data_IF_788733227481
#
_entry.id   IF_788733227481
#
_cell.length_a   1.000
_cell.length_b   1.000
_cell.length_c   1.000
_cell.angle_alpha   90.00
_cell.angle_beta   90.00
_cell.angle_gamma   90.00
#
_symmetry.space_group_name_H-M   'P 1'
#
loop_
_entity.id
_entity.type
_entity.pdbx_description
1 polymer ?
#
# COMPACT_ATOMS: atom_id res chain seq x y z
N UNK A 1 -8.93 30.25 -3.56
CA UNK A 1 -9.09 28.56 -2.81
C UNK A 1 -11.12 29.20 -3.17
N UNK A 2 -11.58 28.33 -4.20
CA UNK A 2 -13.23 28.50 -3.97
C UNK A 2 -14.23 27.43 -3.18
N UNK A 3 -13.73 26.82 -2.51
CA UNK A 3 -14.46 25.80 -1.61
C UNK A 3 -14.21 25.98 -0.07
N UNK A 4 -15.18 26.60 0.48
CA UNK A 4 -14.97 26.26 2.16
C UNK A 4 -14.28 24.44 2.21
N UNK A 5 -12.76 24.45 2.98
CA UNK A 5 -12.57 22.91 3.18
C UNK A 5 -13.74 23.04 4.52
N UNK A 6 -14.82 21.68 3.90
CA UNK A 6 -15.67 20.79 5.02
C UNK A 6 -14.80 20.04 5.45
N UNK A 7 -13.84 20.56 6.63
CA UNK A 7 -13.41 19.21 7.64
C UNK A 7 -14.87 18.78 8.17
N UNK A 8 -15.22 17.50 7.81
CA UNK A 8 -15.44 17.23 8.72
C UNK A 8 -15.09 16.12 9.66
N UNK A 9 -14.97 16.09 11.10
CA UNK A 9 -14.01 15.42 11.29
C UNK A 9 -14.34 14.03 11.22
N UNK A 10 -13.45 13.34 10.16
CA UNK A 10 -13.10 12.04 9.89
C UNK A 10 -12.25 11.78 10.86
N UNK A 11 -12.72 10.49 11.37
CA UNK A 11 -12.06 9.72 12.58
C UNK A 11 -10.52 9.76 12.11
N UNK A 12 -9.46 10.65 12.97
CA UNK A 12 -7.87 10.60 12.48
C UNK A 12 -7.50 9.13 12.97
N UNK A 13 -6.04 8.81 12.41
CA UNK A 13 -5.62 7.83 12.90
C UNK A 13 -5.49 7.55 14.25
N UNK A 14 -5.31 8.99 15.24
CA UNK A 14 -4.99 9.22 16.36
C UNK A 14 -6.31 8.15 17.28
N UNK A 15 -7.51 8.46 16.69
CA UNK A 15 -8.09 7.71 17.31
C UNK A 15 -8.54 6.22 17.26
N UNK A 16 -7.56 6.03 16.03
CA UNK A 16 -7.44 4.65 16.12
C UNK A 16 -6.78 3.85 16.92
N UNK A 17 -5.00 4.67 17.17
CA UNK A 17 -4.21 3.91 18.05
C UNK A 17 -4.71 4.64 19.49
N UNK A 18 -5.60 5.27 19.56
CA UNK A 18 -5.96 5.85 20.75
C UNK A 18 -6.54 4.23 21.66
N UNK A 19 -7.54 3.59 20.70
CA UNK A 19 -8.44 2.74 21.46
C UNK A 19 -7.46 1.55 21.42
N UNK A 20 -6.62 1.18 20.85
CA UNK A 20 -5.63 0.39 21.26
C UNK A 20 -4.32 -0.38 20.51
N UNK A 21 -3.57 -0.84 20.16
CA UNK A 21 -2.96 -1.61 19.00
C UNK A 21 -3.53 -1.98 17.90
N UNK A 22 -3.46 -1.22 16.81
CA UNK A 22 -4.05 -1.30 15.93
C UNK A 22 -3.73 -2.49 14.86
N UNK A 23 -4.47 -3.02 14.08
CA UNK A 23 -4.37 -3.73 12.99
C UNK A 23 -4.16 -3.12 11.68
N UNK A 24 -2.71 -3.40 11.01
CA UNK A 24 -2.60 -3.05 9.57
C UNK A 24 -3.57 -3.22 8.66
N UNK A 25 -4.15 -3.85 8.41
CA UNK A 25 -5.38 -4.06 7.92
C UNK A 25 -6.42 -2.32 8.17
N UNK A 26 -6.83 -2.15 9.71
CA UNK A 26 -7.19 -0.80 10.09
C UNK A 26 -6.54 0.56 9.96
N UNK A 27 -5.64 0.60 9.37
CA UNK A 27 -4.65 1.43 9.31
C UNK A 27 -4.56 1.80 7.70
N UNK A 28 -4.30 0.69 6.97
CA UNK A 28 -4.64 0.67 5.12
C UNK A 28 -6.21 1.04 5.35
N UNK A 29 -7.01 1.33 5.73
CA UNK A 29 -8.48 0.87 5.51
C UNK A 29 -8.45 2.81 5.81
N UNK A 30 -7.78 3.32 6.87
CA UNK A 30 -8.34 4.40 7.34
C UNK A 30 -7.98 5.61 5.90
N UNK A 31 -8.61 6.72 5.82
CA UNK A 31 -8.49 7.16 4.37
C UNK A 31 -7.52 8.26 4.88
N UNK A 32 -7.29 8.75 5.71
CA UNK A 32 -6.15 9.34 6.65
C UNK A 32 -4.71 9.24 6.64
N UNK A 33 -4.52 7.62 6.51
CA UNK A 33 -3.44 7.10 6.83
C UNK A 33 -2.10 7.84 6.22
N UNK A 34 -2.32 7.93 4.72
CA UNK A 34 -1.06 8.58 4.02
C UNK A 34 -0.69 9.60 4.22
N UNK A 35 -1.80 10.43 4.33
CA UNK A 35 -2.17 12.03 4.93
C UNK A 35 -1.14 12.16 5.60
N UNK A 36 -1.17 11.60 7.02
CA UNK A 36 -0.82 11.65 8.53
C UNK A 36 0.93 10.81 8.42
N UNK A 37 0.83 9.99 7.36
CA UNK A 37 2.51 9.41 7.26
C UNK A 37 3.15 10.76 6.76
N UNK A 38 2.76 11.49 5.74
CA UNK A 38 3.57 12.42 4.70
C UNK A 38 3.48 13.68 5.66
N UNK A 39 2.41 13.83 6.75
CA UNK A 39 2.46 14.81 7.85
C UNK A 39 3.44 14.62 8.91
N UNK A 40 3.99 13.42 9.18
CA UNK A 40 5.18 13.01 10.26
C UNK A 40 4.08 12.91 11.81
N UNK A 41 3.31 11.93 11.57
CA UNK A 41 2.43 11.53 12.69
C UNK A 41 3.46 10.29 13.05
N UNK A 42 4.16 10.78 14.67
CA UNK A 42 4.85 10.37 14.97
C UNK A 42 4.57 8.65 15.54
N UNK A 43 3.08 8.50 16.40
CA UNK A 43 2.05 7.25 16.54
C UNK A 43 2.55 6.25 15.18
N UNK A 44 2.37 7.13 14.63
CA UNK A 44 2.40 6.47 12.39
C UNK A 44 3.40 5.64 12.07
N UNK A 45 4.13 6.50 12.13
CA UNK A 45 5.78 6.06 12.10
C UNK A 45 6.43 5.57 12.81
N UNK A 46 6.19 5.39 14.43
CA UNK A 46 6.90 4.68 15.39
C UNK A 46 5.95 3.00 15.09
N UNK A 47 4.84 3.30 14.20
CA UNK A 47 4.34 1.51 14.06
C UNK A 47 4.73 1.10 13.02
N UNK A 48 4.59 1.99 11.92
CA UNK A 48 5.31 1.63 10.48
C UNK A 48 6.70 1.45 10.29
N UNK A 49 7.71 1.47 11.45
CA UNK A 49 9.02 1.19 11.33
C UNK A 49 9.30 0.22 12.03
N UNK A 50 8.16 -0.68 12.33
CA UNK A 50 8.59 -2.00 13.11
C UNK A 50 8.46 -2.82 11.92
N UNK A 51 9.57 -3.71 12.10
CA UNK A 51 9.80 -4.70 11.33
C UNK A 51 9.00 -5.68 10.72
N UNK A 52 8.23 -6.13 11.51
CA UNK A 52 6.37 -6.95 11.26
C UNK A 52 5.93 -6.46 10.61
N UNK A 53 5.45 -4.60 10.36
CA UNK A 53 4.74 -3.73 10.02
C UNK A 53 5.25 -3.66 8.53
N UNK A 54 6.47 -3.29 8.48
CA UNK A 54 7.53 -3.21 7.14
C UNK A 54 7.39 -4.70 6.50
N UNK A 55 7.73 -5.52 6.97
CA UNK A 55 7.73 -7.37 6.14
C UNK A 55 6.33 -6.75 5.48
N UNK A 56 5.18 -6.74 6.36
CA UNK A 56 3.75 -7.01 5.81
C UNK A 56 3.46 -6.11 4.68
N UNK A 57 4.18 -5.31 4.28
CA UNK A 57 4.13 -4.02 3.77
C UNK A 57 4.62 -4.23 2.43
N UNK A 58 5.89 -4.98 2.58
CA UNK A 58 6.63 -5.23 1.85
C UNK A 58 5.92 -6.65 1.05
N UNK A 59 5.61 -7.55 1.48
CA UNK A 59 4.26 -8.53 1.46
C UNK A 59 3.29 -8.29 0.49
N UNK A 60 2.74 -7.20 0.96
CA UNK A 60 1.39 -6.89 -0.07
C UNK A 60 1.80 -6.34 -1.02
N UNK A 61 3.00 -5.71 -1.46
CA UNK A 61 3.82 -5.29 -2.78
C UNK A 61 4.35 -6.71 -3.74
N UNK A 62 4.65 -7.31 -2.69
CA UNK A 62 5.68 -8.59 -3.45
C UNK A 62 5.10 -9.65 -4.00
N UNK A 63 3.97 -9.77 -2.78
CA UNK A 63 3.42 -11.90 -2.77
C UNK A 63 2.35 -11.38 -3.22
N UNK A 64 1.77 -12.38 -3.90
CA UNK A 64 0.10 -12.45 -4.48
C UNK A 64 -0.90 -12.20 -3.89
N UNK A 65 -1.47 -11.44 -3.94
CA UNK A 65 -2.71 -11.41 -3.00
C UNK A 65 -3.65 -12.41 -2.68
N UNK A 66 -4.18 -12.99 -1.65
CA UNK A 66 -5.16 -14.18 -1.67
C UNK A 66 -5.81 -13.95 -2.12
N UNK A 67 -6.56 -15.22 -3.43
CA UNK A 67 -7.52 -15.72 -3.62
C UNK A 67 -8.98 -15.31 -3.21
N UNK A 68 -8.87 -15.72 -2.11
CA UNK A 68 -10.34 -15.67 -1.63
C UNK A 68 -11.04 -13.54 -0.80
N UNK A 69 -10.10 -13.16 -1.07
CA UNK A 69 -9.79 -11.44 -1.24
C UNK A 69 -10.89 -10.97 -2.36
N UNK A 70 -11.79 -10.33 -1.90
CA UNK A 70 -12.58 -9.17 -3.09
C UNK A 70 -11.20 -8.77 -3.98
N UNK A 71 -11.79 -8.60 -5.45
CA UNK A 71 -10.98 -8.09 -6.07
C UNK A 71 -10.04 -6.71 -6.32
N UNK A 72 -11.76 -5.90 -5.48
CA UNK A 72 -11.00 -4.45 -4.92
C UNK A 72 -9.91 -4.20 -4.03
N UNK A 73 -10.27 -5.44 -2.75
CA UNK A 73 -9.00 -5.13 -1.80
C UNK A 73 -7.34 -6.20 -2.54
N UNK A 74 -7.46 -6.54 -3.42
CA UNK A 74 -6.55 -7.18 -3.62
C UNK A 74 -5.51 -6.41 -4.79
N UNK A 75 -5.96 -5.02 -5.23
CA UNK A 75 -5.33 -3.87 -5.79
C UNK A 75 -5.56 -2.86 -4.68
N UNK A 76 -6.32 -2.63 -3.46
CA UNK A 76 -6.29 -1.54 -2.51
C UNK A 76 -5.02 -1.48 -1.63
N UNK A 77 -4.84 -2.60 -1.07
CA UNK A 77 -3.27 -3.01 -0.40
C UNK A 77 -2.55 -3.15 -0.87
N UNK A 78 -1.71 -3.68 -1.60
CA UNK A 78 -0.80 -3.45 -2.62
C UNK A 78 -0.47 -1.86 -3.09
N UNK A 79 -1.60 -1.17 -3.25
CA UNK A 79 -1.38 0.09 -3.90
C UNK A 79 -1.29 0.98 -2.76
N UNK A 80 -1.85 0.94 -1.44
CA UNK A 80 -1.69 1.98 -0.06
C UNK A 80 -0.26 1.68 0.45
N UNK A 81 -0.19 -0.05 0.26
CA UNK A 81 1.25 0.23 1.08
C UNK A 81 2.61 0.48 -0.16
N UNK A 82 2.40 0.27 -0.89
CA UNK A 82 3.41 1.07 -1.66
C UNK A 82 3.91 2.85 -1.86
N UNK A 83 2.62 3.35 -1.56
CA UNK A 83 2.08 4.87 -1.32
C UNK A 83 2.92 4.98 0.04
N UNK A 84 2.54 4.28 1.17
CA UNK A 84 3.00 4.10 2.81
C UNK A 84 4.74 4.12 2.65
N UNK A 85 4.94 3.10 1.89
CA UNK A 85 6.28 3.16 1.83
C UNK A 85 7.33 4.09 0.91
N UNK A 86 6.70 4.49 -0.34
CA UNK A 86 6.89 5.93 -1.10
C UNK A 86 6.74 7.31 -0.33
N UNK A 87 6.04 7.48 0.77
CA UNK A 87 6.42 8.57 1.71
C UNK A 87 7.64 8.94 1.88
N UNK A 88 8.25 10.30 1.92
CA UNK A 88 9.48 10.67 1.88
C UNK A 88 9.35 10.78 3.16
N UNK A 89 9.61 9.87 4.05
CA UNK A 89 9.75 9.85 5.79
C UNK A 89 11.39 9.40 6.19
N UNK A 90 12.01 9.72 6.05
CA UNK A 90 13.57 9.42 6.52
C UNK A 90 13.35 8.38 7.72
N UNK A 91 12.55 8.39 8.23
CA UNK A 91 12.62 7.29 9.55
C UNK A 91 11.94 5.80 8.88
N UNK A 92 11.43 5.87 7.95
CA UNK A 92 10.45 4.22 7.19
C UNK A 92 11.41 4.23 6.31
N UNK A 93 12.03 5.14 5.45
CA UNK A 93 13.18 4.66 4.01
C UNK A 93 15.03 4.07 5.15
N UNK A 94 14.96 4.61 6.40
CA UNK A 94 16.19 4.07 7.13
C UNK A 94 15.95 3.12 7.67
N UNK A 95 14.33 2.70 7.79
CA UNK A 95 14.37 1.27 8.56
C UNK A 95 14.03 0.00 7.22
N UNK A 96 13.67 0.54 5.90
CA UNK A 96 14.05 -0.20 5.12
C UNK A 96 15.09 -0.49 4.65
N UNK A 97 16.35 0.20 4.57
CA UNK A 97 17.61 0.51 4.42
C UNK A 97 18.13 -0.46 5.26
N UNK A 98 17.48 -0.84 6.54
CA UNK A 98 18.64 -1.26 7.76
C UNK A 98 18.32 -2.76 7.21
N UNK A 99 17.90 -3.32 6.78
CA UNK A 99 17.64 -4.95 5.85
C UNK A 99 18.03 -5.08 4.66
N UNK A 100 19.24 -5.00 3.86
CA UNK A 100 18.99 -5.29 2.46
C UNK A 100 18.66 -6.22 1.51
N UNK A 101 18.03 -7.61 2.47
CA UNK A 101 16.84 -8.77 1.89
C UNK A 101 15.58 -7.92 1.57
N UNK A 102 15.44 -6.84 2.45
CA UNK A 102 14.03 -6.10 2.11
C UNK A 102 14.44 -5.16 1.03
N UNK A 103 15.31 -4.55 0.68
CA UNK A 103 15.30 -3.97 -0.70
C UNK A 103 15.83 -4.90 -1.70
N UNK A 104 15.85 -6.13 -1.75
CA UNK A 104 16.49 -6.96 -2.28
C UNK A 104 15.15 -7.49 -3.05
N UNK A 105 14.10 -7.45 -2.06
CA UNK A 105 12.90 -8.58 -2.01
C UNK A 105 11.88 -6.98 -3.26
N UNK A 106 11.80 -6.09 -2.52
CA UNK A 106 11.83 -5.07 -3.39
C UNK A 106 12.23 -4.64 -5.47
N UNK A 107 13.47 -4.70 -5.27
CA UNK A 107 13.97 -4.67 -6.20
C UNK A 107 14.01 -6.00 -7.23
N UNK A 108 14.01 -6.68 -6.94
CA UNK A 108 13.63 -7.79 -7.72
C UNK A 108 12.30 -7.85 -8.63
N UNK A 109 11.15 -7.52 -7.71
CA UNK A 109 9.91 -8.04 -7.96
C UNK A 109 9.27 -7.36 -9.28
N UNK A 110 9.77 -6.08 -9.40
CA UNK A 110 9.38 -5.33 -10.75
C UNK A 110 10.23 -6.40 -12.30
N UNK A 111 11.16 -7.23 -11.51
CA UNK A 111 12.17 -7.52 -12.77
C UNK A 111 11.68 -9.41 -13.04
N UNK A 112 10.73 -9.48 -12.22
CA UNK A 112 10.27 -11.16 -12.45
C UNK A 112 9.09 -11.10 -14.16
N UNK A 113 9.39 -11.84 -14.64
CA UNK A 113 8.51 -11.71 -16.00
C UNK A 113 7.22 -12.15 -15.44
N UNK A 114 6.20 -11.29 -15.61
CA UNK A 114 4.94 -11.53 -14.75
C UNK A 114 4.64 -12.61 -15.39
N UNK A 115 4.22 -13.70 -15.73
CA UNK A 115 3.52 -14.95 -15.70
C UNK A 115 1.74 -14.37 -16.06
N UNK A 116 1.72 -13.69 -17.18
CA UNK A 116 0.37 -13.47 -17.95
C UNK A 116 -0.22 -15.15 -17.83
N UNK A 117 -1.48 -15.09 -16.91
CA UNK A 117 -2.16 -16.25 -16.96
C UNK A 117 -2.56 -15.99 -18.77
N UNK A 118 -2.56 -17.00 -19.73
CA UNK A 118 -3.30 -17.17 -20.99
C UNK A 118 -4.92 -16.81 -20.88
N UNK A 119 -5.18 -16.80 -20.36
CA UNK A 119 -6.80 -16.50 -20.42
C UNK A 119 -6.69 -14.74 -20.61
N UNK A 120 -5.62 -13.86 -19.95
CA UNK A 120 -5.64 -12.45 -19.59
C UNK A 120 -5.51 -12.07 -20.99
N UNK A 121 -4.53 -12.51 -21.92
CA UNK A 121 -4.16 -11.95 -23.19
C UNK A 121 -5.35 -12.05 -24.48
N UNK A 122 -6.24 -12.82 -23.98
CA UNK A 122 -7.43 -13.77 -24.96
C UNK A 122 -8.38 -11.79 -24.85
N UNK A 123 -8.10 -11.58 -23.55
CA UNK A 123 -9.11 -10.35 -23.23
C UNK A 123 -8.50 -8.94 -24.02
N UNK A 124 -7.13 -9.35 -24.46
CA UNK A 124 -6.60 -7.95 -24.62
C UNK A 124 -6.70 -7.97 -26.39
N UNK A 125 -6.72 -9.52 -27.23
CA UNK A 125 -6.96 -9.74 -28.25
C UNK A 125 -8.36 -9.48 -28.90
N UNK A 126 -9.04 -9.53 -27.88
CA UNK A 126 -10.48 -9.09 -28.31
C UNK A 126 -10.34 -8.03 -28.15
N UNK A 127 -10.18 -6.66 -27.30
CA UNK A 127 -10.32 -5.77 -27.50
C UNK A 127 -9.60 -5.29 -28.65
N UNK A 128 -8.40 -5.58 -28.72
CA UNK A 128 -7.80 -4.91 -30.45
C UNK A 128 -8.94 -5.01 -31.87
N UNK A 129 -9.84 -6.24 -31.93
CA UNK A 129 -10.72 -6.49 -32.62
C UNK A 129 -11.67 -5.74 -32.83
N UNK A 130 -12.05 -4.93 -31.55
CA UNK A 130 -13.52 -3.89 -31.41
C UNK A 130 -12.62 -2.76 -32.20
N UNK A 131 -11.70 -2.11 -32.22
CA UNK A 131 -11.58 -1.26 -31.94
C UNK A 131 -10.97 -0.91 -33.80
N UNK A 132 -11.05 -2.01 -34.60
CA UNK A 132 -10.62 -2.14 -35.86
C UNK A 132 -12.06 -2.35 -36.94
N UNK A 133 -13.11 -2.52 -36.41
CA UNK A 133 -14.49 -2.13 -37.02
C UNK A 133 -15.24 -1.02 -36.70
#
# INVERSE_FOLDING_TARGET
>A
MFWPSYQSPVPTIDSLFSSGQPNLIDVLNDSSAVQECRGYNAKLVDYLVQDSVLDRLIDYITEDPDPELPLHSRYKYPYLACELLSCDVDSINNALVREDSRLDRLCQFPAQPVAFEPADCQLLLQGEELIRK
#
